data_IF_719357836317
#
_entry.id   IF_719357836317
#
_cell.length_a   1.000
_cell.length_b   1.000
_cell.length_c   1.000
_cell.angle_alpha   90.00
_cell.angle_beta   90.00
_cell.angle_gamma   90.00
#
_symmetry.space_group_name_H-M   'P 1'
#
loop_
_entity.id
_entity.type
_entity.pdbx_description
1 polymer ?
#
# COMPACT_ATOMS: atom_id res chain seq x y z
N UNK A 1 -16.28 16.58 -39.53
CA UNK A 1 -15.59 16.86 -40.71
C UNK A 1 -14.17 16.39 -39.59
N UNK A 2 -13.66 15.46 -39.80
CA UNK A 2 -12.46 15.07 -38.69
C UNK A 2 -10.95 16.11 -39.06
N UNK A 3 -10.90 16.57 -38.38
CA UNK A 3 -9.29 17.39 -39.00
C UNK A 3 -8.24 15.92 -38.88
N UNK A 4 -7.79 16.39 -40.36
CA UNK A 4 -6.50 15.06 -40.34
C UNK A 4 -5.33 16.02 -39.90
N UNK A 5 -4.90 15.48 -38.86
CA UNK A 5 -3.99 15.54 -37.93
C UNK A 5 -2.57 15.45 -39.00
N UNK A 6 -1.81 16.47 -39.87
CA UNK A 6 -0.80 16.17 -40.25
C UNK A 6 0.02 15.61 -39.57
N UNK A 7 1.12 14.62 -40.32
CA UNK A 7 2.23 13.60 -39.77
C UNK A 7 3.29 14.61 -40.42
N UNK A 8 4.19 14.96 -39.52
CA UNK A 8 5.32 15.65 -39.70
C UNK A 8 6.57 14.28 -39.46
N UNK A 9 7.00 14.34 -40.58
CA UNK A 9 8.05 13.87 -40.60
C UNK A 9 8.28 12.61 -41.20
N UNK A 10 7.36 11.84 -42.50
CA UNK A 10 7.98 10.77 -43.48
C UNK A 10 7.74 11.07 -44.34
N UNK A 11 8.96 10.64 -45.18
CA UNK A 11 9.16 11.07 -46.14
C UNK A 11 7.77 9.98 -47.53
N UNK A 12 6.59 9.19 -46.59
CA UNK A 12 5.81 8.38 -47.51
C UNK A 12 4.49 9.62 -48.13
N UNK A 13 3.43 9.63 -48.97
CA UNK A 13 2.98 10.67 -49.51
C UNK A 13 1.56 10.26 -48.53
N UNK A 14 1.05 11.24 -48.00
CA UNK A 14 -0.02 11.51 -47.34
C UNK A 14 -1.46 11.16 -48.44
N UNK A 15 -2.06 10.23 -48.78
CA UNK A 15 -2.78 9.47 -49.18
C UNK A 15 -3.77 9.19 -48.84
N UNK A 16 -5.12 9.68 -48.88
CA UNK A 16 -6.63 9.38 -48.26
C UNK A 16 -6.94 8.40 -48.12
N UNK A 17 -6.62 6.94 -48.84
CA UNK A 17 -6.45 5.64 -49.45
C UNK A 17 -5.71 4.64 -48.28
N UNK A 18 -4.61 5.81 -47.44
CA UNK A 18 -3.79 4.39 -46.99
C UNK A 18 -4.82 3.88 -45.59
N UNK A 19 -4.85 2.82 -45.72
CA UNK A 19 -5.69 2.35 -44.69
C UNK A 19 -5.04 2.57 -42.56
N UNK A 20 -5.93 2.61 -42.48
CA UNK A 20 -5.13 2.22 -40.56
C UNK A 20 -5.32 1.00 -40.46
N UNK A 21 -4.55 0.72 -39.76
CA UNK A 21 -3.91 -0.23 -39.25
C UNK A 21 -3.90 -0.53 -37.58
N UNK A 22 -4.80 -0.46 -36.86
CA UNK A 22 -5.22 -1.08 -35.39
C UNK A 22 -4.54 -2.08 -34.89
N UNK A 23 -3.51 -1.35 -33.77
CA UNK A 23 -2.54 -2.35 -33.08
C UNK A 23 -3.73 -4.10 -32.75
N UNK A 24 -3.66 -4.96 -32.92
CA UNK A 24 -4.41 -6.37 -32.22
C UNK A 24 -4.39 -6.06 -30.28
N UNK A 25 -3.29 -5.65 -29.88
CA UNK A 25 -3.12 -5.71 -28.85
C UNK A 25 -2.75 -4.20 -28.11
N UNK A 26 -3.88 -3.94 -26.95
CA UNK A 26 -3.80 -2.85 -26.35
C UNK A 26 -2.31 -2.48 -25.82
N UNK A 27 -1.82 -0.60 -25.68
CA UNK A 27 -0.99 -0.59 -25.13
C UNK A 27 -0.71 -0.84 -23.83
N UNK A 28 0.48 -1.71 -22.94
CA UNK A 28 0.68 -2.15 -21.76
C UNK A 28 0.50 -0.55 -21.07
N UNK A 29 -0.24 -0.68 -19.45
CA UNK A 29 -0.24 0.62 -18.94
C UNK A 29 0.70 -0.37 -17.55
N UNK A 30 1.41 0.78 -16.71
CA UNK A 30 1.81 0.86 -15.59
C UNK A 30 1.58 0.95 -14.59
N UNK A 31 1.45 0.39 -13.20
CA UNK A 31 0.46 0.28 -12.13
C UNK A 31 1.36 0.54 -11.27
N UNK A 32 1.23 1.35 -9.90
CA UNK A 32 1.70 1.33 -8.45
C UNK A 32 1.49 -0.07 -8.11
N UNK A 33 3.03 -0.46 -7.28
CA UNK A 33 2.94 -1.24 -6.73
C UNK A 33 1.95 -0.93 -5.01
N UNK A 34 1.14 -2.03 -4.96
CA UNK A 34 0.55 -2.37 -3.59
C UNK A 34 1.66 -3.43 -2.75
N UNK A 35 1.62 -2.62 -1.60
CA UNK A 35 2.49 -3.47 -0.60
C UNK A 35 1.32 -3.77 0.90
N UNK A 36 -0.03 -3.66 0.23
CA UNK A 36 -0.56 -3.95 2.03
C UNK A 36 -0.76 -5.08 2.33
N UNK A 37 -1.20 -6.14 1.32
CA UNK A 37 -0.98 -7.35 2.65
C UNK A 37 0.20 -8.08 2.86
N UNK A 38 1.62 -7.10 2.53
CA UNK A 38 2.76 -7.64 3.36
C UNK A 38 3.36 -6.85 4.27
N UNK A 39 2.39 -5.55 4.49
CA UNK A 39 2.74 -4.83 5.69
C UNK A 39 1.39 -4.97 6.80
N UNK A 40 0.63 -5.56 6.46
CA UNK A 40 -0.90 -5.45 7.25
C UNK A 40 -0.48 -6.77 7.59
N UNK A 41 -1.47 -7.24 8.93
CA UNK A 41 -2.19 -8.58 8.79
C UNK A 41 -3.52 -8.79 8.66
N UNK A 42 -3.62 -10.27 7.74
CA UNK A 42 -4.91 -10.31 7.39
C UNK A 42 -5.45 -11.53 8.07
N UNK A 43 -5.38 -11.94 9.22
CA UNK A 43 -5.21 -13.04 9.76
C UNK A 43 -7.01 -13.32 10.34
N UNK A 44 -7.74 -12.40 10.27
CA UNK A 44 -9.26 -11.53 10.53
C UNK A 44 -9.91 -12.05 9.62
N UNK A 45 -9.57 -11.78 8.11
CA UNK A 45 -10.44 -12.08 6.53
C UNK A 45 -11.14 -13.10 7.04
N UNK A 46 -10.69 -14.20 7.32
CA UNK A 46 -11.21 -15.69 7.03
C UNK A 46 -12.78 -15.55 8.22
N UNK A 47 -12.42 -14.93 9.22
CA UNK A 47 -13.84 -14.83 10.38
C UNK A 47 -15.46 -13.96 9.34
N UNK A 48 -14.95 -12.82 8.15
CA UNK A 48 -15.87 -12.50 8.25
C UNK A 48 -16.80 -13.36 6.86
N UNK A 49 -17.69 -14.06 7.52
CA UNK A 49 -18.36 -15.27 6.97
C UNK A 49 -20.25 -14.69 6.96
N UNK A 50 -20.09 -13.77 6.50
CA UNK A 50 -22.06 -13.95 6.16
C UNK A 50 -22.00 -11.97 6.82
N UNK A 51 -23.56 -11.38 6.86
CA UNK A 51 -23.94 -10.51 6.86
C UNK A 51 -23.14 -9.50 8.25
N UNK A 52 -21.94 -9.76 9.09
CA UNK A 52 -21.72 -9.23 9.98
C UNK A 52 -20.76 -7.62 9.60
N UNK A 53 -20.90 -7.01 9.93
CA UNK A 53 -20.13 -5.49 9.77
C UNK A 53 -18.82 -5.53 10.37
N UNK A 54 -18.74 -6.43 11.62
CA UNK A 54 -17.66 -5.85 12.71
C UNK A 54 -17.18 -7.57 12.95
N UNK A 55 -15.58 -7.07 13.12
CA UNK A 55 -15.01 -7.94 14.11
C UNK A 55 -14.61 -7.91 14.90
N UNK A 56 -14.67 -9.01 16.51
CA UNK A 56 -13.97 -8.40 17.64
C UNK A 56 -13.20 -9.35 17.89
N UNK A 57 -12.10 -8.39 17.94
CA UNK A 57 -10.26 -8.88 18.16
C UNK A 57 -9.95 -8.70 19.74
N UNK A 58 -9.89 -9.99 20.16
CA UNK A 58 -9.50 -9.89 21.70
C UNK A 58 -8.05 -9.07 22.21
N UNK A 59 -7.73 -8.32 23.05
CA UNK A 59 -6.49 -8.18 23.69
C UNK A 59 -6.04 -9.19 24.82
N UNK A 60 -4.24 -9.33 24.27
CA UNK A 60 -3.97 -10.32 25.38
C UNK A 60 -3.70 -9.67 26.64
N UNK A 61 -4.37 -9.58 28.05
CA UNK A 61 -4.07 -9.12 29.13
C UNK A 61 -2.94 -9.36 29.54
N UNK A 62 -2.62 -7.94 30.05
CA UNK A 62 -0.95 -8.04 30.90
C UNK A 62 -1.40 -8.33 32.58
N UNK A 63 -0.26 -9.81 32.62
CA UNK A 63 -0.61 -9.75 34.21
C UNK A 63 0.73 -9.01 34.82
N UNK A 64 0.43 -8.67 35.86
CA UNK A 64 1.88 -7.81 36.92
C UNK A 64 2.20 -9.00 38.02
N UNK A 65 3.90 -9.40 37.58
CA UNK A 65 4.26 -9.79 38.71
C UNK A 65 4.28 -9.24 40.02
N UNK A 66 4.25 -9.97 40.71
CA UNK A 66 4.33 -8.88 42.03
C UNK A 66 5.70 -9.72 42.76
N UNK A 67 6.74 -8.90 43.43
CA UNK A 67 7.66 -9.18 44.56
C UNK A 67 7.15 -10.24 45.38
N UNK A 68 7.73 -11.52 45.64
CA UNK A 68 7.26 -12.63 46.61
C UNK A 68 7.76 -11.55 48.44
N UNK A 69 6.80 -11.75 49.18
CA UNK A 69 7.69 -11.63 50.88
C UNK A 69 7.16 -12.19 50.80
N UNK A 70 7.79 -13.26 51.75
CA UNK A 70 7.92 -13.78 52.76
C UNK A 70 6.95 -13.45 54.20
N UNK A 71 6.00 -14.59 54.16
CA UNK A 71 4.81 -14.42 55.42
C UNK A 71 3.63 -13.17 54.83
N UNK A 72 3.34 -12.94 53.82
CA UNK A 72 2.52 -12.31 53.23
C UNK A 72 1.56 -13.20 52.24
N UNK A 73 0.46 -12.89 52.29
CA UNK A 73 -0.48 -13.50 51.46
C UNK A 73 -0.45 -12.98 50.14
N UNK A 74 -0.80 -14.41 49.33
CA UNK A 74 -0.38 -13.76 48.03
C UNK A 74 -1.97 -13.08 47.33
N UNK A 75 -1.41 -12.19 46.47
CA UNK A 75 -2.85 -10.76 45.97
C UNK A 75 -3.24 -11.77 44.59
N UNK A 76 -4.13 -11.63 44.57
CA UNK A 76 -5.06 -12.58 43.36
C UNK A 76 -5.38 -11.57 42.25
N UNK A 77 -4.74 -11.41 40.61
CA UNK A 77 -5.40 -10.09 39.99
C UNK A 77 -7.09 -10.76 39.50
N UNK A 78 -7.47 -9.76 39.66
CA UNK A 78 -9.19 -10.24 38.55
C UNK A 78 -8.36 -9.75 36.50
N UNK A 79 -8.89 -10.54 36.06
CA UNK A 79 -7.93 -10.26 34.68
C UNK A 79 -9.03 -10.31 34.05
N UNK A 80 -9.16 -8.26 33.56
CA UNK A 80 -10.60 -7.97 32.41
C UNK A 80 -10.15 -8.21 31.15
N UNK A 81 -11.22 -9.25 30.48
CA UNK A 81 -10.92 -9.00 28.80
C UNK A 81 -11.30 -7.86 28.11
N UNK A 82 -10.65 -7.32 27.35
CA UNK A 82 -10.60 -6.19 26.48
C UNK A 82 -10.65 -6.79 24.92
N UNK A 83 -11.46 -5.81 23.94
CA UNK A 83 -11.16 -5.76 22.65
C UNK A 83 -11.60 -4.74 21.96
N UNK A 84 -10.69 -5.01 20.63
CA UNK A 84 -10.76 -3.99 19.71
C UNK A 84 -11.95 -4.61 19.00
N UNK A 85 -13.05 -3.69 18.20
CA UNK A 85 -13.56 -4.10 17.35
C UNK A 85 -12.97 -3.61 15.61
N UNK A 86 -12.84 -4.31 14.40
CA UNK A 86 -12.50 -3.69 13.38
C UNK A 86 -13.99 -4.06 12.77
N UNK A 87 -14.47 -2.64 12.54
CA UNK A 87 -15.43 -1.80 11.22
C UNK A 87 -15.02 -2.81 10.00
N UNK A 88 -16.02 -3.08 9.40
CA UNK A 88 -16.36 -3.08 7.72
C UNK A 88 -17.18 -2.48 7.07
N UNK A 89 -16.57 -1.02 7.35
CA UNK A 89 -17.43 0.45 6.87
C UNK A 89 -17.16 0.62 5.22
N UNK A 90 -16.16 0.20 4.60
CA UNK A 90 -15.10 0.99 3.74
C UNK A 90 -15.99 0.09 2.79
N UNK A 91 -16.55 1.23 1.45
CA UNK A 91 -16.55 0.31 0.07
C UNK A 91 -16.04 0.86 -1.11
N UNK A 92 -15.66 0.49 -2.10
CA UNK A 92 -14.93 1.12 -3.48
C UNK A 92 -15.81 0.06 -4.44
N UNK A 93 -16.63 0.91 -5.37
CA UNK A 93 -17.38 0.17 -6.26
C UNK A 93 -16.52 0.71 -7.39
N UNK A 94 -16.55 -0.16 -8.98
CA UNK A 94 -16.70 0.25 -10.36
C UNK A 94 -17.51 -0.33 -11.05
N UNK A 95 -17.92 0.82 -12.13
CA UNK A 95 -18.66 0.38 -13.55
C UNK A 95 -18.12 0.34 -14.46
N UNK A 96 -18.65 0.40 -15.70
CA UNK A 96 -18.34 0.35 -17.14
C UNK A 96 -19.11 -0.63 -17.75
N UNK A 97 -19.09 0.39 -19.32
CA UNK A 97 -20.16 -0.51 -19.99
C UNK A 97 -19.10 -0.53 -21.25
N UNK A 98 -19.58 -1.39 -22.41
CA UNK A 98 -19.33 -1.13 -23.70
C UNK A 98 -20.76 -2.16 -24.73
N UNK A 99 -20.28 -1.09 -25.69
CA UNK A 99 -21.36 -1.09 -26.70
C UNK A 99 -21.02 -2.12 -27.63
N UNK A 100 -22.51 -3.33 -27.50
CA UNK A 100 -22.17 -4.55 -28.55
C UNK A 100 -21.50 -3.93 -29.52
N UNK A 101 -21.97 -3.20 -30.60
CA UNK A 101 -21.00 -2.77 -31.59
C UNK A 101 -19.92 -2.72 -31.71
N UNK A 102 -19.32 -2.05 -30.79
CA UNK A 102 -18.15 -1.93 -30.11
C UNK A 102 -17.12 -3.12 -29.74
N UNK A 103 -18.37 -3.87 -29.30
CA UNK A 103 -17.40 -5.43 -29.06
C UNK A 103 -17.49 -6.33 -29.49
N UNK A 104 -18.51 -6.16 -31.02
CA UNK A 104 -18.17 -7.01 -32.16
C UNK A 104 -17.64 -6.87 -33.21
N UNK A 105 -16.82 -4.93 -33.24
CA UNK A 105 -16.09 -4.75 -34.16
C UNK A 105 -14.44 -4.69 -33.51
N UNK A 106 -14.33 -5.02 -31.97
CA UNK A 106 -12.94 -5.08 -32.36
C UNK A 106 -12.42 -6.46 -31.92
N UNK A 107 -11.34 -6.98 -32.22
CA UNK A 107 -10.56 -7.85 -32.52
C UNK A 107 -9.86 -8.77 -30.94
N UNK A 108 -10.05 -8.11 -29.53
CA UNK A 108 -9.71 -7.90 -28.97
C UNK A 108 -10.70 -7.78 -27.61
N UNK A 109 -10.54 -8.78 -26.90
CA UNK A 109 -11.39 -8.93 -25.60
C UNK A 109 -11.30 -7.63 -24.29
N UNK A 110 -11.92 -6.22 -25.35
CA UNK A 110 -11.65 -5.41 -24.39
C UNK A 110 -12.51 -5.24 -22.76
N UNK A 111 -13.29 -6.07 -22.59
CA UNK A 111 -14.40 -6.49 -21.27
C UNK A 111 -12.96 -7.23 -20.64
N UNK A 112 -12.17 -8.11 -20.77
CA UNK A 112 -11.43 -8.76 -20.10
C UNK A 112 -10.26 -7.76 -19.62
N UNK A 113 -9.68 -6.56 -20.47
CA UNK A 113 -9.02 -6.01 -20.28
C UNK A 113 -9.20 -4.67 -19.31
N UNK A 114 -10.29 -4.89 -19.56
CA UNK A 114 -10.37 -3.32 -18.77
C UNK A 114 -10.74 -4.29 -17.20
N UNK A 115 -11.54 -5.09 -16.96
CA UNK A 115 -12.00 -5.84 -15.70
C UNK A 115 -10.39 -6.24 -15.09
N UNK A 116 -9.44 -6.14 -15.51
CA UNK A 116 -7.93 -6.44 -15.15
C UNK A 116 -7.47 -5.19 -15.03
N UNK A 117 -7.86 -4.18 -15.54
CA UNK A 117 -6.99 -2.40 -15.47
C UNK A 117 -8.32 -2.05 -13.44
N UNK A 118 -9.76 -2.44 -13.84
CA UNK A 118 -10.08 -2.06 -12.68
C UNK A 118 -9.85 -2.89 -11.17
N UNK A 119 -9.18 -3.97 -11.41
CA UNK A 119 -8.87 -4.40 -9.99
C UNK A 119 -7.72 -4.32 -10.12
N UNK A 120 -6.44 -3.49 -10.73
CA UNK A 120 -5.39 -2.75 -9.88
C UNK A 120 -5.70 -1.67 -9.54
N UNK A 121 -6.65 -0.59 -9.78
CA UNK A 121 -7.04 0.54 -9.85
C UNK A 121 -7.65 0.38 -8.45
N UNK A 122 -8.56 -0.63 -8.49
CA UNK A 122 -9.39 -0.97 -7.19
C UNK A 122 -8.06 -1.11 -6.09
N UNK A 123 -7.55 -2.28 -5.83
CA UNK A 123 -5.92 -2.16 -5.37
C UNK A 123 -5.43 -0.95 -4.71
N UNK A 124 -4.88 -0.21 -5.57
CA UNK A 124 -4.19 1.03 -5.62
C UNK A 124 -5.44 2.19 -4.98
N UNK A 125 -6.09 2.55 -4.74
CA UNK A 125 -7.47 2.99 -4.21
C UNK A 125 -7.42 2.71 -2.76
N UNK A 126 -7.72 1.40 -2.98
CA UNK A 126 -7.56 0.83 -1.33
C UNK A 126 -6.13 1.08 -0.34
N UNK A 127 -5.20 0.97 -0.86
CA UNK A 127 -4.23 1.04 -0.28
C UNK A 127 -3.86 2.84 -0.33
N UNK A 128 -3.97 3.47 -1.17
CA UNK A 128 -4.48 5.11 -0.47
C UNK A 128 -5.03 5.50 0.44
N UNK A 129 -6.10 4.59 0.54
CA UNK A 129 -7.45 5.15 1.76
C UNK A 129 -7.05 4.67 3.18
N UNK A 130 -5.96 3.35 3.05
CA UNK A 130 -5.73 2.67 4.18
C UNK A 130 -4.69 3.06 4.98
N UNK A 131 -3.28 3.64 4.18
CA UNK A 131 -2.30 4.91 4.01
C UNK A 131 -2.42 6.26 4.43
N UNK A 132 -3.44 6.43 3.94
CA UNK A 132 -3.83 7.89 4.15
C UNK A 132 -4.93 7.86 5.59
N UNK A 133 -5.10 6.82 6.45
CA UNK A 133 -5.82 6.65 7.55
C UNK A 133 -4.56 6.74 8.58
N UNK A 134 -4.29 5.45 8.36
CA UNK A 134 -3.11 5.21 9.25
C UNK A 134 -2.49 5.97 10.36
N UNK A 135 -1.52 6.77 9.38
CA UNK A 135 -0.74 7.51 9.90
C UNK A 135 -1.27 8.24 11.18
N UNK A 136 -2.53 8.64 11.25
CA UNK A 136 -3.11 9.29 12.56
C UNK A 136 -3.08 8.45 13.34
N UNK A 137 -3.11 7.23 13.50
CA UNK A 137 -3.59 6.31 14.69
C UNK A 137 -2.09 5.78 14.91
N UNK A 138 -0.64 6.30 14.37
CA UNK A 138 0.72 5.94 14.69
C UNK A 138 1.05 6.34 16.55
N UNK A 139 1.38 5.41 17.41
CA UNK A 139 2.06 5.82 18.77
C UNK A 139 2.97 6.67 18.82
N UNK A 140 3.75 6.88 17.67
CA UNK A 140 4.71 7.64 17.60
C UNK A 140 4.78 8.82 16.22
N UNK A 141 5.07 9.56 16.39
CA UNK A 141 5.29 10.52 15.78
C UNK A 141 6.23 11.44 15.57
N UNK A 142 7.16 10.92 14.20
CA UNK A 142 8.51 11.67 14.60
C UNK A 142 8.74 13.32 14.00
N UNK A 143 9.02 14.48 14.63
CA UNK A 143 8.85 15.30 14.01
C UNK A 143 9.34 15.80 12.20
N UNK A 144 8.55 16.77 11.94
CA UNK A 144 8.92 16.69 10.53
C UNK A 144 10.29 16.68 9.98
N UNK A 145 10.78 16.12 8.63
CA UNK A 145 12.41 16.36 8.75
C UNK A 145 12.24 16.71 7.36
N UNK A 146 13.07 17.97 6.68
CA UNK A 146 13.69 17.74 5.74
C UNK A 146 14.37 16.49 5.48
N UNK A 147 14.34 15.67 4.52
CA UNK A 147 15.21 14.81 4.10
C UNK A 147 16.29 14.77 3.00
N UNK A 148 17.49 14.70 3.32
CA UNK A 148 18.29 14.68 2.03
C UNK A 148 19.35 13.31 2.24
N UNK A 149 20.30 13.26 0.87
CA UNK A 149 20.93 12.12 1.60
C UNK A 149 21.94 11.69 2.29
N UNK A 150 22.56 12.97 3.11
CA UNK A 150 23.33 13.20 4.23
C UNK A 150 22.40 12.28 5.78
N UNK A 151 21.48 13.06 5.56
CA UNK A 151 20.45 12.66 7.03
C UNK A 151 19.51 11.39 6.50
N UNK A 152 19.56 10.40 5.38
CA UNK A 152 18.17 9.61 5.42
C UNK A 152 18.59 8.49 6.56
N UNK A 153 19.56 8.79 6.94
CA UNK A 153 19.74 7.08 7.19
C UNK A 153 20.15 7.31 9.27
N UNK A 154 20.18 8.31 9.48
CA UNK A 154 19.97 8.70 10.82
C UNK A 154 18.51 8.77 11.35
N UNK A 155 17.35 9.81 10.15
CA UNK A 155 16.10 9.44 9.64
C UNK A 155 15.68 8.12 10.11
N UNK A 156 15.65 7.33 9.08
CA UNK A 156 15.53 5.70 9.24
C UNK A 156 15.78 4.94 10.80
N UNK A 157 17.21 5.20 11.23
CA UNK A 157 17.56 4.91 12.74
C UNK A 157 17.04 5.35 13.55
N UNK A 158 16.02 6.55 13.14
CA UNK A 158 15.44 6.82 14.62
C UNK A 158 13.77 6.43 14.63
N UNK A 159 13.63 5.90 13.46
CA UNK A 159 12.32 5.23 13.42
C UNK A 159 12.69 3.45 14.38
N UNK A 160 13.71 3.12 13.78
CA UNK A 160 13.73 1.93 14.32
C UNK A 160 14.38 1.92 15.77
N UNK A 161 14.75 2.89 16.13
CA UNK A 161 14.70 3.33 17.67
C UNK A 161 13.37 2.97 18.25
N UNK A 162 12.51 4.07 17.62
CA UNK A 162 11.05 4.20 18.62
C UNK A 162 10.58 2.59 18.52
N UNK A 163 10.59 2.14 17.33
CA UNK A 163 9.97 0.71 17.38
C UNK A 163 10.93 -0.04 18.06
N UNK A 164 11.85 -0.48 18.76
CA UNK A 164 12.69 -1.03 19.88
C UNK A 164 12.20 -0.40 20.96
N UNK A 165 12.14 0.55 21.35
CA UNK A 165 11.57 1.77 22.58
C UNK A 165 9.86 0.84 22.94
N UNK A 166 9.94 0.85 22.24
CA UNK A 166 8.00 0.15 22.10
C UNK A 166 8.14 -1.25 22.16
N UNK A 167 9.08 -2.50 22.42
CA UNK A 167 9.53 -3.74 22.56
C UNK A 167 8.90 -4.25 21.40
N UNK A 168 8.63 -3.49 19.91
CA UNK A 168 8.43 -4.31 18.86
C UNK A 168 9.21 -5.48 18.36
N UNK A 169 8.81 -6.69 18.26
CA UNK A 169 9.39 -7.53 17.35
C UNK A 169 10.53 -6.91 16.50
N UNK A 170 11.61 -7.75 16.21
CA UNK A 170 12.70 -7.46 15.42
C UNK A 170 12.55 -7.92 13.77
N UNK A 171 11.69 -9.06 13.55
CA UNK A 171 11.11 -9.88 12.16
C UNK A 171 9.55 -9.02 12.16
N UNK A 172 9.51 -9.00 10.81
CA UNK A 172 8.40 -8.21 10.31
C UNK A 172 8.08 -7.07 10.41
N UNK A 173 9.56 -6.48 10.65
CA UNK A 173 9.34 -4.63 10.32
C UNK A 173 9.71 -4.07 9.12
N UNK A 174 8.62 -3.29 8.54
CA UNK A 174 8.91 -2.72 7.39
C UNK A 174 8.66 -1.42 7.46
N UNK A 175 9.04 0.01 6.43
CA UNK A 175 9.03 1.48 6.44
C UNK A 175 8.71 1.83 4.52
N UNK A 176 7.35 2.25 4.25
CA UNK A 176 7.63 2.75 3.71
C UNK A 176 7.56 4.19 3.25
N UNK A 177 8.16 4.37 2.22
CA UNK A 177 9.45 5.78 1.71
C UNK A 177 8.23 5.99 0.27
N UNK A 178 8.63 7.25 -0.33
CA UNK A 178 8.08 7.41 -1.82
C UNK A 178 9.72 7.54 -2.70
N UNK A 179 9.27 7.61 -4.34
CA UNK A 179 10.75 7.65 -4.51
C UNK A 179 11.73 8.48 -4.69
N UNK A 180 11.35 9.10 -3.91
CA UNK A 180 12.68 10.27 -4.00
C UNK A 180 13.09 9.95 -2.99
N UNK A 181 12.78 9.58 -1.67
CA UNK A 181 13.38 9.03 -0.62
C UNK A 181 14.15 7.79 -1.02
N UNK A 182 13.96 6.86 -1.53
CA UNK A 182 13.96 5.97 -1.90
C UNK A 182 15.90 6.51 -2.85
N UNK A 183 15.59 7.14 -3.70
CA UNK A 183 16.65 7.57 -4.60
C UNK A 183 18.18 8.64 -3.67
N UNK A 184 17.07 9.07 -2.42
CA UNK A 184 18.50 9.45 -1.56
C UNK A 184 19.12 8.67 -0.90
N UNK A 185 18.10 7.23 -0.62
CA UNK A 185 18.88 6.08 -0.06
C UNK A 185 20.34 5.86 -0.42
N UNK A 186 19.63 5.53 -1.74
CA UNK A 186 21.14 5.10 -3.25
C UNK A 186 21.96 6.11 -3.11
N UNK A 187 21.88 7.41 -2.57
CA UNK A 187 23.07 8.46 -3.14
C UNK A 187 23.76 8.49 -1.83
N UNK A 188 22.86 8.13 -0.96
CA UNK A 188 23.99 7.96 0.70
C UNK A 188 24.86 7.49 1.21
N UNK A 189 25.99 7.43 1.87
CA UNK A 189 26.91 6.65 1.94
C UNK A 189 27.18 5.31 2.30
N UNK A 190 25.98 4.70 2.42
CA UNK A 190 25.22 3.25 1.87
C UNK A 190 26.56 3.30 0.42
N UNK A 191 26.38 3.86 -0.69
CA UNK A 191 26.96 3.88 -1.83
C UNK A 191 27.94 3.13 -1.56
N UNK A 192 29.09 3.70 -0.70
CA UNK A 192 30.43 3.50 -0.50
C UNK A 192 30.88 2.02 0.34
N UNK A 193 29.63 1.59 1.17
CA UNK A 193 29.68 -0.10 1.51
C UNK A 193 29.34 -1.10 0.27
N UNK A 194 28.29 -0.56 -1.02
CA UNK A 194 28.10 -0.98 -1.57
C UNK A 194 29.13 -1.25 -2.40
N UNK A 195 30.00 -0.52 -2.54
CA UNK A 195 31.42 -1.01 -3.58
C UNK A 195 32.06 -1.65 -2.81
N UNK A 196 32.70 -1.82 -1.39
CA UNK A 196 33.27 -1.99 -1.10
C UNK A 196 33.00 -3.80 -0.38
N UNK A 197 32.23 -4.28 -1.01
CA UNK A 197 32.13 -5.86 -0.96
C UNK A 197 31.25 -6.41 0.06
N UNK A 198 31.38 -5.15 1.35
CA UNK A 198 30.56 -6.07 2.72
C UNK A 198 28.97 -5.20 2.80
N UNK A 199 28.48 -4.94 1.71
CA UNK A 199 26.96 -4.99 1.43
C UNK A 199 26.20 -5.44 1.89
N UNK A 200 26.86 -7.15 1.98
CA UNK A 200 25.38 -8.34 2.20
C UNK A 200 25.07 -8.31 3.46
N UNK A 201 25.61 -7.32 4.11
CA UNK A 201 25.30 -7.09 5.76
C UNK A 201 24.30 -6.14 5.67
N UNK A 202 23.97 -5.01 5.29
CA UNK A 202 23.08 -4.06 5.49
C UNK A 202 22.10 -3.69 4.54
N UNK A 203 22.27 -4.10 3.53
CA UNK A 203 21.81 -4.12 2.67
C UNK A 203 21.26 -5.86 2.48
N UNK A 204 20.26 -6.46 2.99
CA UNK A 204 19.82 -8.13 3.05
C UNK A 204 18.82 -8.05 2.36
N UNK A 205 18.94 -8.37 1.18
CA UNK A 205 17.87 -8.39 0.21
C UNK A 205 18.17 -7.82 -1.45
N UNK A 206 17.66 -8.71 -2.68
CA UNK A 206 17.51 -8.76 -3.99
C UNK A 206 16.69 -7.64 -3.91
N UNK A 207 17.41 -6.40 -4.83
CA UNK A 207 16.36 -5.40 -5.63
C UNK A 207 15.21 -6.01 -6.18
N UNK A 208 13.71 -6.69 -5.79
CA UNK A 208 13.16 -6.92 -6.66
C UNK A 208 11.77 -6.43 -5.58
N UNK A 209 10.67 -6.47 -6.98
CA UNK A 209 9.17 -5.84 -7.10
C UNK A 209 8.95 -4.48 -5.85
N UNK A 210 9.74 -3.63 -6.32
CA UNK A 210 9.83 -2.33 -5.34
C UNK A 210 10.47 -2.34 -4.01
N UNK A 211 10.70 -3.66 -3.72
CA UNK A 211 12.04 -3.74 -2.47
C UNK A 211 13.41 -2.68 -2.57
N UNK A 212 13.83 -2.08 -1.68
CA UNK A 212 15.36 -1.41 -1.59
C UNK A 212 16.51 -2.49 -1.29
N UNK A 213 15.44 -3.10 -0.13
CA UNK A 213 16.29 -4.34 0.87
C UNK A 213 15.74 -4.02 2.27
N UNK A 214 16.90 -4.28 3.01
CA UNK A 214 16.42 -4.16 4.86
C UNK A 214 17.34 -2.91 5.04
N UNK A 215 17.18 -2.16 6.06
CA UNK A 215 17.80 -1.78 6.62
C UNK A 215 17.72 -1.64 8.13
N UNK A 216 19.09 -2.03 8.59
CA UNK A 216 18.58 -2.34 10.20
C UNK A 216 17.58 -3.73 10.20
N UNK A 217 16.60 -3.68 11.02
CA UNK A 217 16.10 -4.96 10.81
C UNK A 217 14.33 -4.42 10.02
N UNK A 218 14.27 -3.75 9.37
CA UNK A 218 13.51 -3.17 8.38
C UNK A 218 13.08 -3.29 6.94
N UNK A 219 12.48 -4.18 6.56
CA UNK A 219 12.31 -3.85 4.97
C UNK A 219 11.59 -2.92 4.12
N UNK A 220 12.50 -2.43 3.64
CA UNK A 220 12.07 -1.10 2.70
C UNK A 220 11.28 -0.93 1.42
N UNK A 221 10.19 -0.39 1.41
CA UNK A 221 9.35 -0.69 0.39
C UNK A 221 9.20 0.91 -0.02
N UNK A 222 9.02 0.95 -1.65
CA UNK A 222 8.72 2.14 -2.21
C UNK A 222 7.78 2.15 -2.80
N UNK A 223 6.22 3.00 -2.59
CA UNK A 223 5.46 3.33 -2.87
C UNK A 223 5.01 5.37 -3.22
N UNK A 224 3.99 5.47 -4.47
CA UNK A 224 3.65 6.16 -5.21
C UNK A 224 2.33 6.24 -3.96
N UNK A 225 1.84 5.66 -3.41
CA UNK A 225 0.29 5.74 -2.67
C UNK A 225 1.02 6.23 -1.34
N UNK A 226 1.51 6.81 -0.75
CA UNK A 226 1.52 7.54 0.41
C UNK A 226 1.19 9.43 0.55
N UNK A 227 0.43 9.39 0.83
CA UNK A 227 -0.36 10.81 1.84
C UNK A 227 0.86 11.85 1.68
N UNK A 228 0.19 12.60 0.71
CA UNK A 228 0.88 14.45 1.12
C UNK A 228 0.05 15.28 1.28
N UNK A 229 0.43 16.06 2.44
CA UNK A 229 -0.18 17.45 3.08
C UNK A 229 0.20 18.35 3.20
N UNK A 230 -0.03 18.91 2.63
CA UNK A 230 0.65 20.71 3.32
C UNK A 230 2.21 20.65 2.75
N UNK A 231 2.54 19.94 1.61
CA UNK A 231 3.91 19.88 1.17
C UNK A 231 4.96 18.45 2.10
N UNK A 232 3.97 18.10 2.81
CA UNK A 232 4.91 17.02 3.96
C UNK A 232 4.46 15.72 3.73
N UNK A 233 5.06 14.59 3.01
CA UNK A 233 4.83 12.99 3.00
C UNK A 233 4.80 12.76 3.84
N UNK A 234 3.52 11.84 4.48
CA UNK A 234 3.62 11.15 5.24
C UNK A 234 3.54 9.78 5.14
N UNK A 235 5.25 9.43 5.54
CA UNK A 235 5.64 7.92 5.68
C UNK A 235 5.75 7.01 6.72
N UNK A 236 5.71 5.76 7.08
CA UNK A 236 5.32 5.15 7.99
C UNK A 236 6.59 3.95 8.06
N UNK A 237 6.31 3.85 9.56
CA UNK A 237 7.08 2.23 9.71
C UNK A 237 6.53 1.60 11.06
N UNK A 238 6.74 0.11 10.90
CA UNK A 238 5.85 -0.71 11.57
C UNK A 238 6.35 -1.99 11.71
N UNK A 239 5.64 -2.57 12.42
CA UNK A 239 5.66 -3.91 12.22
C UNK A 239 3.89 -4.59 11.70
N UNK A 240 4.12 -5.93 11.00
CA UNK A 240 2.85 -6.17 10.35
C UNK A 240 1.82 -6.50 11.40
N UNK A 241 1.95 -6.73 12.31
CA UNK A 241 1.02 -7.00 13.77
C UNK A 241 0.34 -6.11 13.75
N UNK A 242 0.88 -4.38 13.57
CA UNK A 242 0.70 -3.12 14.01
C UNK A 242 -0.32 -2.94 13.37
N UNK A 243 -1.56 -3.34 12.30
CA UNK A 243 -2.32 -2.87 11.23
C UNK A 243 -3.24 -3.98 10.68
N UNK A 244 -4.00 -4.45 10.98
CA UNK A 244 -5.14 -5.40 10.49
C UNK A 244 -6.31 -4.70 9.75
N UNK A 245 -5.89 -5.29 8.72
CA UNK A 245 -6.40 -4.84 7.23
C UNK A 245 -7.67 -6.05 6.44
N UNK A 246 -9.09 -6.27 6.42
CA UNK A 246 -9.82 -6.83 5.90
C UNK A 246 -10.72 -7.03 4.97
N UNK A 247 -10.55 -7.52 3.58
CA UNK A 247 -11.15 -7.43 2.69
C UNK A 247 -12.32 -8.28 2.06
N UNK A 248 -13.13 -8.11 1.78
CA UNK A 248 -14.36 -9.09 1.11
C UNK A 248 -14.79 -8.63 -0.02
N UNK A 249 -14.57 -9.23 -1.53
CA UNK A 249 -14.78 -9.39 -2.59
C UNK A 249 -16.07 -10.14 -2.75
N UNK A 250 -17.27 -8.36 -2.79
CA UNK A 250 -18.75 -9.27 -2.29
C UNK A 250 -19.72 -9.61 -3.81
N UNK A 251 -19.37 -8.88 -4.92
CA UNK A 251 -20.02 -9.38 -6.26
C UNK A 251 -19.29 -8.57 -7.43
N UNK A 252 -18.39 -9.56 -8.54
CA UNK A 252 -18.61 -9.33 -9.63
C UNK A 252 -19.83 -9.77 -10.33
N UNK A 253 -20.45 -8.57 -10.88
CA UNK A 253 -21.69 -8.59 -12.16
C UNK A 253 -21.72 -8.46 -13.25
N UNK A 254 -21.92 -8.91 -14.08
CA UNK A 254 -21.87 -8.89 -15.56
C UNK A 254 -23.79 -8.65 -16.13
N UNK A 255 -23.83 -7.09 -16.48
CA UNK A 255 -25.64 -7.28 -16.49
C UNK A 255 -25.50 -6.82 -18.43
N UNK A 256 -26.42 -7.27 -18.64
CA UNK A 256 -26.82 -6.94 -19.79
C UNK A 256 -28.04 -5.62 -19.83
N UNK A 257 -27.59 -4.34 -20.26
CA UNK A 257 -28.44 -3.44 -19.93
C UNK A 257 -29.61 -3.22 -20.92
N UNK A 258 -30.72 -2.73 -19.99
CA UNK A 258 -31.91 -3.12 -20.55
C UNK A 258 -32.27 -1.45 -22.12
N UNK A 259 -31.79 -0.57 -21.33
CA UNK A 259 -32.25 0.61 -22.02
C UNK A 259 -31.01 0.83 -23.65
N UNK A 260 -30.02 0.55 -23.25
CA UNK A 260 -28.83 0.35 -24.43
C UNK A 260 -28.12 -0.56 -24.84
N UNK A 261 -28.00 -0.79 -25.70
CA UNK A 261 -27.48 -2.41 -26.61
C UNK A 261 -25.55 -2.19 -26.01
N UNK A 262 -25.57 -2.58 -24.70
CA UNK A 262 -24.68 -2.92 -24.61
C UNK A 262 -24.45 -3.61 -23.21
N UNK A 263 -23.14 -4.52 -22.88
CA UNK A 263 -22.60 -5.30 -21.79
C UNK A 263 -21.80 -4.23 -21.00
N UNK A 264 -22.63 -4.68 -19.61
CA UNK A 264 -21.81 -3.75 -18.34
C UNK A 264 -21.26 -4.56 -17.12
N UNK A 265 -20.17 -4.50 -16.84
CA UNK A 265 -19.89 -4.91 -15.53
C UNK A 265 -19.02 -3.91 -14.67
N UNK A 266 -20.11 -4.41 -13.47
CA UNK A 266 -19.92 -3.67 -12.06
C UNK A 266 -19.39 -4.55 -10.71
N UNK A 267 -18.24 -4.30 -9.89
CA UNK A 267 -17.53 -4.67 -8.61
C UNK A 267 -17.65 -4.14 -7.65
N UNK A 268 -18.13 -4.64 -6.40
CA UNK A 268 -17.97 -3.66 -5.13
C UNK A 268 -17.07 -4.52 -4.78
N UNK A 269 -15.96 -3.57 -3.81
CA UNK A 269 -14.88 -4.06 -2.95
C UNK A 269 -15.38 -3.36 -1.29
N UNK A 270 -15.48 -4.58 -0.49
CA UNK A 270 -16.04 -3.48 0.78
C UNK A 270 -14.56 -4.30 1.73
N UNK A 271 -14.34 -3.26 2.63
CA UNK A 271 -13.32 -3.51 3.33
C UNK A 271 -12.99 -2.91 4.85
N UNK A 272 -11.71 -3.04 5.74
CA UNK A 272 -12.11 -2.20 6.53
C UNK A 272 -10.66 -2.66 7.63
N UNK A 273 -10.21 -1.41 7.96
CA UNK A 273 -8.92 -1.67 8.32
C UNK A 273 -8.63 -0.77 9.79
N UNK A 274 -7.82 -1.42 10.88
CA UNK A 274 -8.02 -0.90 12.02
C UNK A 274 -6.20 -0.71 12.79
N UNK A 275 -5.80 -0.24 13.52
CA UNK A 275 -4.71 -0.12 14.23
C UNK A 275 -4.76 -1.03 15.73
N UNK A 276 -4.53 -1.96 15.64
CA UNK A 276 -4.30 -2.96 16.70
C UNK A 276 -3.40 -2.26 18.16
N UNK A 277 -2.19 -2.24 17.30
CA UNK A 277 -0.62 -1.76 18.30
C UNK A 277 -0.42 -0.33 18.10
N UNK A 278 -0.82 0.19 18.30
CA UNK A 278 -0.76 2.18 18.20
C UNK A 278 1.05 2.05 18.41
N UNK A 279 1.84 1.49 19.31
CA UNK A 279 2.91 1.76 19.54
C UNK A 279 3.51 0.93 18.83
N UNK A 280 3.30 -0.07 18.25
CA UNK A 280 4.31 -0.23 16.94
C UNK A 280 3.93 0.24 15.42
N UNK A 281 3.43 1.20 15.39
CA UNK A 281 3.64 1.71 14.24
C UNK A 281 3.96 3.71 14.13
N UNK A 282 4.88 3.76 13.42
CA UNK A 282 5.58 5.00 13.72
C UNK A 282 5.34 6.11 12.43
N UNK A 283 4.90 7.57 12.72
CA UNK A 283 4.80 8.23 11.43
C UNK A 283 5.65 8.93 11.62
N UNK A 284 6.42 9.02 10.05
CA UNK A 284 7.79 9.66 10.15
C UNK A 284 7.25 11.01 8.62
N UNK A 285 6.55 12.05 9.09
CA UNK A 285 6.72 13.45 7.72
C UNK A 285 8.07 13.45 7.22
N UNK A 286 8.20 13.41 6.77
CA UNK A 286 9.26 13.90 5.57
C UNK A 286 8.80 15.25 4.56
N UNK A 287 9.48 16.13 4.61
CA UNK A 287 9.61 17.27 3.26
C UNK A 287 11.02 16.61 2.31
N UNK A 288 10.83 16.32 1.07
CA UNK A 288 11.87 16.96 0.49
C UNK A 288 12.28 17.59 -0.76
N UNK A 289 13.49 18.14 -1.28
CA UNK A 289 13.21 18.85 -2.76
C UNK A 289 13.05 17.68 -3.84
N UNK A 290 11.80 18.83 -5.01
CA UNK A 290 11.62 18.29 -6.19
C UNK A 290 12.77 17.47 -6.68
N UNK A 291 12.81 16.42 -7.20
CA UNK A 291 13.97 15.72 -8.11
C UNK A 291 13.67 16.42 -9.48
N UNK A 292 14.60 17.24 -9.45
CA UNK A 292 14.32 18.06 -10.80
C UNK A 292 13.25 18.00 -12.03
N UNK A 293 12.23 18.57 -12.48
CA UNK A 293 12.32 18.54 -13.94
C UNK A 293 13.25 19.00 -14.90
#
# INVERSE_FOLDING_TARGET
>A
MPTSVARTGGNLPNGAFIPEIWAQRLNDKYYAQCFLPEITNSNYTGNITGKGGSVKIRNRPTVQINKHVVGAPIKYQDITDTFVELFINQANEFAFQIDDVDAAQSDINIMNELTIDASYQAKIAVEIQVLGSIYGDAGVVLPPTAITSANVLAWLIQAEVALEKANTPPSDRWVILPPEIGGMIQLSDLKNVYMTGDAKTILRGEMSNGRIGMIGSMEVYISNNLTTIGGVTQCLAGHKSAVTYASQFTNLKTLTLQDYHADAIRGLNVFGFKTLIPGALVSLPATYPAIGN
#
